data_IF_645236984341
#
_entry.id   IF_645236984341
#
_cell.length_a   1.000
_cell.length_b   1.000
_cell.length_c   1.000
_cell.angle_alpha   90.00
_cell.angle_beta   90.00
_cell.angle_gamma   90.00
#
_symmetry.space_group_name_H-M   'P 1'
#
loop_
_entity.id
_entity.type
_entity.pdbx_description
1 polymer ?
#
# COMPACT_ATOMS: atom_id res chain seq x y z
N UNK A 1 -10.02 1.35 47.22
CA UNK A 1 -11.32 0.35 46.59
C UNK A 1 -10.90 -0.16 45.55
N UNK A 2 -10.59 -1.59 45.22
CA UNK A 2 -10.43 -2.10 43.53
C UNK A 2 -11.07 -1.90 43.04
N UNK A 3 -10.76 -1.18 41.88
CA UNK A 3 -11.76 -0.75 40.65
C UNK A 3 -11.77 -2.28 39.56
N UNK A 4 -12.76 -3.19 39.88
CA UNK A 4 -12.70 -3.92 39.16
C UNK A 4 -13.38 -3.69 37.75
N UNK A 5 -12.46 -4.28 36.33
CA UNK A 5 -12.80 -3.81 35.05
C UNK A 5 -13.74 -5.42 34.23
N UNK A 6 -14.62 -5.49 34.03
CA UNK A 6 -15.59 -6.49 33.75
C UNK A 6 -15.93 -6.17 32.27
N UNK A 7 -16.01 -6.62 31.09
CA UNK A 7 -16.21 -6.15 29.31
C UNK A 7 -15.17 -6.69 28.77
N UNK A 8 -15.62 -7.08 27.56
CA UNK A 8 -14.82 -8.02 26.32
C UNK A 8 -13.57 -7.20 25.94
N UNK A 9 -14.40 -5.61 25.53
CA UNK A 9 -13.23 -4.71 24.97
C UNK A 9 -13.59 -3.50 25.94
N UNK A 10 -11.97 -3.41 26.23
CA UNK A 10 -11.85 -1.91 27.22
C UNK A 10 -11.18 -0.63 26.36
N UNK A 11 -11.47 0.33 26.07
CA UNK A 11 -11.37 1.40 25.74
C UNK A 11 -10.62 2.44 25.98
N UNK A 12 -9.31 2.92 26.26
CA UNK A 12 -8.64 3.95 26.58
C UNK A 12 -8.71 4.79 25.77
N UNK A 13 -9.27 6.58 25.84
CA UNK A 13 -9.46 7.35 25.13
C UNK A 13 -9.36 8.55 25.69
N UNK A 14 -8.69 9.97 25.03
CA UNK A 14 -8.99 11.36 25.17
C UNK A 14 -10.07 11.51 24.45
N UNK A 15 -11.04 10.76 23.32
CA UNK A 15 -12.44 11.42 22.73
C UNK A 15 -11.78 12.50 22.14
N UNK A 16 -10.77 12.97 21.47
CA UNK A 16 -10.28 13.95 20.60
C UNK A 16 -10.82 13.64 19.06
N UNK A 17 -10.82 12.14 18.76
CA UNK A 17 -10.70 11.76 17.36
C UNK A 17 -12.46 11.16 17.15
N UNK A 18 -13.01 11.31 18.36
CA UNK A 18 -14.44 11.29 18.24
C UNK A 18 -15.29 9.88 17.24
N UNK A 19 -14.25 8.65 17.53
CA UNK A 19 -14.71 7.56 17.28
C UNK A 19 -16.09 6.76 17.38
N UNK A 20 -16.87 6.87 16.36
CA UNK A 20 -18.19 6.09 17.30
C UNK A 20 -17.79 4.35 17.30
N UNK A 21 -18.00 4.50 18.46
CA UNK A 21 -17.44 2.91 18.75
C UNK A 21 -19.06 2.07 19.21
N UNK A 22 -20.17 2.42 18.88
CA UNK A 22 -21.59 2.28 19.27
C UNK A 22 -21.40 0.62 18.37
N UNK A 23 -20.76 0.74 17.18
CA UNK A 23 -21.30 -0.83 16.18
C UNK A 23 -20.35 -1.80 16.91
N UNK A 24 -19.42 -1.52 18.05
CA UNK A 24 -18.52 -2.57 19.07
C UNK A 24 -19.96 -2.70 20.21
N UNK A 25 -20.45 -2.02 20.57
CA UNK A 25 -21.01 -2.42 21.88
C UNK A 25 -22.45 -3.44 21.36
N UNK A 26 -22.64 -3.55 19.98
CA UNK A 26 -23.39 -4.91 19.62
C UNK A 26 -22.97 -6.12 19.74
N UNK A 27 -22.24 -6.21 19.60
CA UNK A 27 -21.47 -7.50 19.48
C UNK A 27 -20.52 -7.61 21.01
N UNK A 28 -19.84 -6.59 21.73
CA UNK A 28 -19.18 -7.19 22.76
C UNK A 28 -19.84 -5.72 23.91
N UNK A 29 -19.49 -6.29 25.37
CA UNK A 29 -19.51 -5.63 26.63
C UNK A 29 -18.42 -4.53 26.18
N UNK A 30 -18.53 -3.18 25.97
CA UNK A 30 -17.43 -2.37 26.19
C UNK A 30 -17.36 -1.17 27.16
N UNK A 31 -16.15 -1.02 27.65
CA UNK A 31 -15.78 -0.06 28.98
C UNK A 31 -15.19 1.01 28.96
N UNK A 32 -15.09 2.24 28.83
CA UNK A 32 -14.38 3.12 28.97
C UNK A 32 -13.82 4.18 29.96
N UNK A 33 -12.33 4.31 29.51
CA UNK A 33 -11.78 4.98 30.48
C UNK A 33 -11.12 6.26 29.81
N UNK A 34 -9.84 6.98 30.75
CA UNK A 34 -9.49 8.10 30.26
C UNK A 34 -8.14 8.05 30.41
N UNK A 35 -7.51 7.03 31.45
CA UNK A 35 -6.29 6.77 31.57
C UNK A 35 -6.49 5.36 32.66
N UNK A 36 -5.06 4.61 31.97
CA UNK A 36 -5.04 3.29 33.32
C UNK A 36 -4.30 3.58 33.89
N UNK A 37 -4.83 2.76 35.47
CA UNK A 37 -4.18 2.86 36.66
C UNK A 37 -3.52 2.01 37.01
N UNK A 38 -2.29 1.93 37.76
CA UNK A 38 -1.60 0.65 38.33
C UNK A 38 -2.19 -0.22 39.13
N UNK A 39 -3.26 -0.37 39.90
CA UNK A 39 -4.08 -0.88 40.64
C UNK A 39 -4.99 -1.87 39.73
N UNK A 40 -5.53 -1.61 38.62
CA UNK A 40 -6.33 -2.24 37.67
C UNK A 40 -6.17 -4.00 37.83
N UNK A 41 -7.57 -4.30 37.90
CA UNK A 41 -8.09 -5.62 38.45
C UNK A 41 -8.70 -5.93 36.79
N UNK A 42 -8.17 -6.91 36.26
CA UNK A 42 -8.83 -6.54 34.83
C UNK A 42 -9.45 -8.24 34.87
N UNK A 43 -10.90 -8.74 34.35
CA UNK A 43 -11.70 -10.13 34.84
C UNK A 43 -12.42 -9.93 33.54
N UNK A 44 -11.63 -10.91 32.58
CA UNK A 44 -12.82 -11.14 31.10
C UNK A 44 -12.15 -10.21 30.11
N UNK A 45 -11.32 -9.32 30.37
CA UNK A 45 -10.75 -8.82 29.01
C UNK A 45 -10.09 -9.43 27.88
N UNK A 46 -10.74 -9.17 26.42
CA UNK A 46 -10.41 -9.99 25.72
C UNK A 46 -9.05 -8.82 24.38
N UNK A 47 -9.24 -7.77 24.88
CA UNK A 47 -8.54 -6.80 24.08
C UNK A 47 -9.24 -5.25 24.80
N UNK A 48 -7.82 -4.75 24.70
CA UNK A 48 -7.63 -3.02 25.15
C UNK A 48 -7.62 -2.30 23.90
N UNK A 49 -8.63 -1.54 23.58
CA UNK A 49 -8.44 -0.44 22.36
C UNK A 49 -7.44 0.67 23.22
N UNK A 50 -6.37 1.37 22.33
CA UNK A 50 -5.88 2.73 22.93
C UNK A 50 -5.96 3.48 21.57
N UNK A 51 -6.61 4.70 22.01
CA UNK A 51 -6.94 6.10 21.26
C UNK A 51 -6.71 6.60 22.05
N UNK A 52 -5.62 7.31 22.35
CA UNK A 52 -4.90 9.01 22.48
C UNK A 52 -4.28 9.20 21.12
N UNK A 53 -4.55 10.63 21.49
CA UNK A 53 -4.08 11.52 20.48
C UNK A 53 -2.27 11.70 20.24
N UNK A 54 -1.87 11.99 21.06
CA UNK A 54 -0.17 11.65 21.43
C UNK A 54 0.20 10.66 21.64
N UNK A 55 1.00 10.00 20.47
CA UNK A 55 1.36 8.78 20.70
C UNK A 55 2.34 8.22 21.66
N UNK A 56 3.04 9.38 22.76
CA UNK A 56 3.83 8.81 23.83
C UNK A 56 2.64 8.79 24.94
N UNK A 57 1.41 9.48 24.92
CA UNK A 57 0.61 8.80 25.70
C UNK A 57 0.05 7.36 25.65
N UNK A 58 -0.23 6.88 24.23
CA UNK A 58 -0.86 6.01 23.77
C UNK A 58 0.29 4.86 24.25
N UNK A 59 1.44 4.81 23.91
CA UNK A 59 2.84 3.78 24.62
C UNK A 59 2.51 3.62 26.01
N UNK A 60 2.43 4.55 26.74
CA UNK A 60 2.67 4.63 28.23
C UNK A 60 1.10 4.22 28.34
N UNK A 61 0.20 4.32 28.12
CA UNK A 61 -0.84 4.00 28.49
C UNK A 61 -1.16 1.91 28.64
N UNK A 62 -0.22 1.93 26.94
CA UNK A 62 0.27 0.31 26.62
C UNK A 62 0.60 -0.68 27.76
N UNK A 63 2.06 0.40 28.08
CA UNK A 63 2.89 -0.44 29.18
C UNK A 63 2.06 -0.23 30.42
N UNK A 64 1.10 0.44 31.11
CA UNK A 64 0.43 0.69 32.14
C UNK A 64 -0.73 -0.73 31.95
N UNK A 65 -0.89 -0.65 30.97
CA UNK A 65 -2.25 -2.21 31.31
C UNK A 65 -1.44 -3.28 30.89
N UNK A 66 -0.06 -3.19 30.14
CA UNK A 66 0.59 -4.73 30.20
C UNK A 66 1.34 -5.07 31.20
N UNK A 67 1.50 -3.87 32.26
CA UNK A 67 2.03 -4.58 33.58
C UNK A 67 1.23 -5.54 34.51
N UNK A 68 0.09 -5.15 34.58
CA UNK A 68 -0.88 -6.02 35.10
C UNK A 68 -1.77 -7.13 34.24
N UNK A 69 -2.05 -6.88 32.83
CA UNK A 69 -2.17 -7.97 32.14
C UNK A 69 -0.96 -7.82 30.86
N UNK A 70 0.47 -8.94 31.37
CA UNK A 70 0.94 -8.85 30.04
C UNK A 70 0.91 -9.94 28.87
N UNK A 71 -0.42 -10.46 28.48
CA UNK A 71 -0.68 -11.26 27.12
C UNK A 71 -2.15 -10.32 26.67
N UNK A 72 -2.76 -9.32 27.22
CA UNK A 72 -3.83 -9.15 26.89
C UNK A 72 -3.54 -8.28 25.23
N UNK A 73 -4.48 -8.62 24.17
CA UNK A 73 -4.55 -7.99 23.23
C UNK A 73 -4.67 -6.30 22.72
N UNK A 74 -3.51 -5.74 22.40
CA UNK A 74 -4.06 -4.23 22.31
C UNK A 74 -3.99 -4.00 20.58
N UNK A 75 -5.40 -3.12 20.52
CA UNK A 75 -5.41 -2.31 19.33
C UNK A 75 -5.13 -0.93 19.60
N UNK A 76 -3.77 -0.26 18.79
CA UNK A 76 -3.77 1.71 18.83
C UNK A 76 -4.42 2.21 17.72
N UNK A 77 -5.01 2.75 17.73
CA UNK A 77 -5.63 3.70 16.66
C UNK A 77 -4.57 4.96 16.43
N UNK A 78 -4.10 5.32 15.34
CA UNK A 78 -2.90 5.78 14.79
C UNK A 78 -3.98 7.10 13.34
N UNK A 79 -2.82 7.79 13.64
CA UNK A 79 -3.05 9.11 12.50
C UNK A 79 -2.09 8.75 11.61
N UNK A 80 -2.05 9.10 10.07
CA UNK A 80 -1.27 9.49 8.88
C UNK A 80 0.06 10.39 9.74
N UNK A 81 -0.44 11.34 9.93
CA UNK A 81 0.40 12.60 10.47
C UNK A 81 1.06 12.44 11.87
N UNK A 82 1.07 11.29 12.47
CA UNK A 82 1.09 10.86 13.96
C UNK A 82 0.62 10.00 14.44
N UNK A 83 1.83 8.62 13.16
CA UNK A 83 1.91 7.28 13.12
C UNK A 83 2.85 6.89 14.36
N UNK A 84 2.10 5.88 14.93
CA UNK A 84 3.41 5.37 15.99
C UNK A 84 4.33 4.24 14.49
N UNK A 85 5.94 4.62 14.83
CA UNK A 85 6.73 4.14 14.02
C UNK A 85 7.22 2.70 14.96
N UNK A 86 8.02 2.07 14.50
CA UNK A 86 8.64 0.62 14.75
C UNK A 86 8.88 0.94 16.00
N UNK A 87 9.91 2.34 16.31
CA UNK A 87 10.64 2.26 17.45
C UNK A 87 9.78 2.14 18.55
N UNK A 88 8.94 3.12 18.56
CA UNK A 88 7.88 2.92 19.27
C UNK A 88 7.08 2.23 19.55
N UNK A 89 6.27 0.87 18.78
CA UNK A 89 6.12 -0.15 19.07
C UNK A 89 7.08 -1.62 20.01
N UNK A 90 8.23 -0.82 19.61
CA UNK A 90 9.16 -2.06 20.45
C UNK A 90 9.29 -1.61 21.93
N UNK A 91 8.87 -0.23 22.12
CA UNK A 91 8.99 0.68 23.33
C UNK A 91 7.42 -0.61 24.49
N UNK A 92 6.92 -1.00 23.72
CA UNK A 92 5.74 -1.20 24.17
C UNK A 92 5.48 -3.02 25.22
N UNK A 93 5.80 -2.93 26.22
CA UNK A 93 5.85 -4.03 26.83
C UNK A 93 4.85 -5.35 26.98
N UNK A 94 5.33 -6.94 26.77
CA UNK A 94 4.28 -7.75 27.55
C UNK A 94 4.78 -8.68 26.26
N UNK A 95 3.97 -9.93 25.94
CA UNK A 95 3.67 -11.23 25.16
C UNK A 95 2.31 -10.71 24.15
N UNK A 96 1.23 -10.53 24.79
CA UNK A 96 0.16 -10.37 23.83
C UNK A 96 0.48 -9.84 22.34
N UNK A 97 -0.38 -9.98 21.73
CA UNK A 97 -0.58 -9.09 20.30
C UNK A 97 -0.51 -7.75 20.48
N UNK A 98 -0.09 -7.35 19.34
CA UNK A 98 -0.64 -5.44 18.99
C UNK A 98 -0.95 -5.69 17.77
N UNK A 99 -2.01 -5.03 17.51
CA UNK A 99 -2.13 -4.55 16.29
C UNK A 99 -2.51 -2.82 15.93
N UNK A 100 -1.88 -2.27 14.70
CA UNK A 100 -2.33 -0.60 14.58
C UNK A 100 -3.05 -0.67 13.77
N UNK A 101 -4.19 0.15 13.88
CA UNK A 101 -5.37 0.77 12.99
C UNK A 101 -4.99 2.18 12.57
N UNK A 102 -5.54 2.37 10.93
CA UNK A 102 -5.43 4.46 10.92
C UNK A 102 -7.25 4.53 11.24
N UNK A 103 -7.43 5.22 11.82
CA UNK A 103 -8.78 5.49 11.96
C UNK A 103 -8.94 6.17 10.54
N UNK A 104 -10.36 5.76 10.01
CA UNK A 104 -10.71 6.69 8.57
C UNK A 104 -13.15 6.52 8.79
N UNK A 105 -13.10 7.65 8.95
CA UNK A 105 -14.56 7.83 9.08
C UNK A 105 -15.61 6.64 8.03
N UNK A 106 -15.07 6.58 7.14
CA UNK A 106 -15.56 5.69 6.15
C UNK A 106 -15.56 4.34 6.34
N UNK A 107 -14.88 3.27 7.36
CA UNK A 107 -14.11 2.13 7.82
C UNK A 107 -14.64 2.13 9.33
N UNK A 108 -16.17 2.29 9.05
CA UNK A 108 -16.84 1.40 10.59
C UNK A 108 -16.71 0.38 10.83
N UNK A 109 -16.57 -0.33 10.09
CA UNK A 109 -16.71 -2.30 9.62
C UNK A 109 -15.55 -2.75 10.04
N UNK A 110 -14.02 -1.93 10.02
CA UNK A 110 -13.10 -2.03 9.82
C UNK A 110 -12.24 -2.19 11.83
N UNK A 111 -12.92 -1.50 12.63
CA UNK A 111 -12.73 -1.40 13.47
C UNK A 111 -12.99 -2.75 14.31
N UNK A 112 -14.48 -3.31 13.74
CA UNK A 112 -14.95 -4.81 14.66
C UNK A 112 -14.17 -6.20 13.77
N UNK A 113 -13.83 -6.06 12.82
CA UNK A 113 -13.10 -7.01 11.89
C UNK A 113 -11.64 -6.80 12.65
N UNK A 114 -10.83 -5.96 12.86
CA UNK A 114 -9.94 -6.14 13.45
C UNK A 114 -9.85 -6.50 14.73
N UNK A 115 -11.10 -6.23 15.60
CA UNK A 115 -11.18 -6.43 16.99
C UNK A 115 -11.41 -8.42 17.13
N UNK A 116 -11.47 -8.67 16.09
CA UNK A 116 -12.59 -10.19 15.54
C UNK A 116 -11.09 -10.55 15.03
N UNK A 117 -9.99 -10.09 14.68
CA UNK A 117 -8.44 -10.77 14.13
C UNK A 117 -7.99 -10.97 15.30
N UNK A 118 -7.30 -10.25 16.51
CA UNK A 118 -6.93 -10.25 17.66
C UNK A 118 -7.60 -11.40 18.39
N UNK A 119 -9.29 -11.39 18.42
CA UNK A 119 -9.57 -12.86 19.31
C UNK A 119 -9.20 -14.27 18.86
N UNK A 120 -9.64 -14.06 17.35
CA UNK A 120 -9.59 -15.49 16.41
C UNK A 120 -8.71 -15.10 15.20
N UNK A 121 -7.17 -15.09 15.52
CA UNK A 121 -6.01 -14.96 14.29
C UNK A 121 -6.48 -16.39 13.16
N UNK A 122 -7.27 -17.40 13.75
CA UNK A 122 -7.59 -18.53 13.09
C UNK A 122 -8.36 -18.66 11.72
N UNK A 123 -9.19 -17.52 12.29
CA UNK A 123 -10.54 -16.78 11.35
C UNK A 123 -10.09 -16.10 10.46
N UNK A 124 -9.50 -15.57 9.16
CA UNK A 124 -9.60 -14.40 8.11
C UNK A 124 -11.47 -14.25 7.96
N UNK A 125 -11.09 -12.76 8.44
CA UNK A 125 -12.46 -12.57 8.58
C UNK A 125 -13.06 -12.10 7.12
N UNK A 126 -11.90 -11.46 6.72
CA UNK A 126 -12.03 -11.04 4.96
C UNK A 126 -10.60 -11.71 4.48
N UNK A 127 -10.56 -12.17 3.27
CA UNK A 127 -9.37 -12.53 2.45
C UNK A 127 -8.51 -11.24 1.81
N UNK A 128 -7.17 -10.99 1.58
CA UNK A 128 -6.32 -9.98 1.46
C UNK A 128 -6.46 -9.29 0.17
N UNK A 129 -6.94 -7.77 0.58
CA UNK A 129 -7.26 -7.12 -0.45
C UNK A 129 -5.88 -7.06 -1.24
N UNK A 130 -6.17 -7.07 -2.66
CA UNK A 130 -4.79 -6.86 -3.61
C UNK A 130 -5.16 -5.01 -4.31
N UNK A 131 -4.68 -4.58 -4.21
CA UNK A 131 -5.08 -3.09 -4.93
C UNK A 131 -4.09 -2.82 -6.10
N UNK A 132 -4.74 -3.10 -7.75
CA UNK A 132 -3.46 -2.89 -8.83
C UNK A 132 -4.26 -1.65 -9.19
N UNK A 133 -3.09 -0.54 -9.15
CA UNK A 133 -3.05 0.39 -9.61
C UNK A 133 -2.06 0.92 -10.88
N UNK A 134 -3.18 1.56 -11.30
CA UNK A 134 -2.69 1.64 -13.33
C UNK A 134 -2.95 3.38 -13.36
N UNK A 135 -1.77 3.58 -13.55
CA UNK A 135 -1.28 4.56 -13.76
C UNK A 135 -1.71 5.00 -15.42
N UNK A 136 -2.24 6.48 -15.61
CA UNK A 136 -2.81 7.10 -16.66
C UNK A 136 -2.79 7.95 -17.60
N UNK A 137 -1.85 8.21 -18.37
CA UNK A 137 -1.98 9.78 -18.83
C UNK A 137 -1.48 10.06 -20.58
N UNK A 138 -3.07 10.58 -21.04
CA UNK A 138 -3.13 11.15 -22.58
C UNK A 138 -3.27 9.73 -23.27
N UNK A 139 -4.24 8.82 -23.11
CA UNK A 139 -4.39 8.08 -23.66
C UNK A 139 -5.29 7.79 -24.49
N UNK A 140 -6.13 8.77 -24.91
CA UNK A 140 -6.83 8.78 -25.73
C UNK A 140 -6.83 7.53 -27.05
N UNK A 141 -6.11 8.14 -27.74
CA UNK A 141 -5.84 7.17 -29.29
C UNK A 141 -5.37 5.61 -28.52
N UNK A 142 -4.90 5.24 -27.70
CA UNK A 142 -4.27 4.15 -27.49
C UNK A 142 -5.00 3.48 -26.61
N UNK A 143 -6.57 4.01 -25.87
CA UNK A 143 -7.34 3.85 -24.93
C UNK A 143 -7.79 2.08 -25.26
N UNK A 144 -7.81 1.48 -26.02
CA UNK A 144 -7.88 -0.32 -26.46
C UNK A 144 -7.63 -1.07 -25.96
N UNK A 145 -6.41 -0.29 -25.44
CA UNK A 145 -5.22 -0.90 -24.85
C UNK A 145 -5.28 -1.15 -23.31
N UNK A 146 -5.65 0.13 -22.55
CA UNK A 146 -6.22 0.03 -21.43
C UNK A 146 -7.55 -0.31 -20.74
N UNK A 147 -8.30 -0.42 -21.96
CA UNK A 147 -9.59 -0.94 -21.50
C UNK A 147 -9.56 -2.51 -21.92
N UNK A 148 -8.62 -3.14 -22.73
CA UNK A 148 -8.16 -4.54 -23.07
C UNK A 148 -7.98 -5.45 -21.36
N UNK A 149 -7.03 -4.29 -21.18
CA UNK A 149 -5.65 -4.97 -20.44
C UNK A 149 -6.85 -4.94 -18.75
N UNK A 150 -7.84 -3.35 -18.61
CA UNK A 150 -8.83 -3.71 -17.52
C UNK A 150 -9.81 -4.77 -17.59
N UNK A 151 -10.12 -4.88 -18.79
CA UNK A 151 -11.55 -6.61 -18.96
C UNK A 151 -10.28 -7.73 -18.36
N UNK A 152 -8.90 -7.78 -18.71
CA UNK A 152 -8.58 -9.24 -18.55
C UNK A 152 -8.08 -9.23 -17.20
N UNK A 153 -7.40 -8.07 -16.38
CA UNK A 153 -7.20 -7.81 -14.70
C UNK A 153 -8.95 -8.16 -14.16
N UNK A 154 -10.12 -7.78 -14.69
CA UNK A 154 -11.41 -8.19 -13.99
C UNK A 154 -11.83 -9.43 -13.78
N UNK A 155 -11.13 -9.89 -14.54
CA UNK A 155 -11.42 -11.41 -15.15
C UNK A 155 -10.81 -12.59 -14.50
N UNK A 156 -9.12 -12.24 -14.51
CA UNK A 156 -8.73 -12.68 -13.24
C UNK A 156 -9.05 -12.73 -12.32
N UNK A 157 -8.89 -11.15 -11.70
CA UNK A 157 -9.62 -10.75 -9.98
C UNK A 157 -10.74 -11.79 -9.98
N UNK A 158 -12.09 -11.50 -10.45
CA UNK A 158 -13.39 -12.67 -10.12
C UNK A 158 -12.78 -14.01 -10.18
N UNK A 159 -11.71 -14.19 -10.71
CA UNK A 159 -11.68 -15.88 -10.75
C UNK A 159 -10.34 -16.28 -9.64
N UNK A 160 -9.50 -15.36 -9.09
CA UNK A 160 -8.24 -15.93 -8.78
C UNK A 160 -8.07 -14.98 -7.39
N UNK A 161 -8.64 -13.69 -7.79
CA UNK A 161 -8.42 -13.32 -6.03
C UNK A 161 -9.77 -12.75 -5.50
N UNK A 162 -9.36 -13.16 -4.06
CA UNK A 162 -10.61 -13.29 -3.02
C UNK A 162 -11.15 -11.72 -2.95
N UNK A 163 -9.94 -10.89 -3.16
CA UNK A 163 -10.67 -9.53 -2.78
C UNK A 163 -9.73 -8.38 -3.74
N UNK A 164 -10.01 -8.02 -4.86
CA UNK A 164 -8.99 -7.04 -5.85
C UNK A 164 -9.81 -6.00 -5.87
N UNK A 165 -9.38 -5.04 -6.10
CA UNK A 165 -9.69 -3.99 -7.00
C UNK A 165 -8.73 -2.48 -8.03
N UNK A 166 -9.20 -2.53 -8.73
CA UNK A 166 -8.38 -2.05 -9.98
C UNK A 166 -8.84 -0.40 -9.54
N UNK A 167 -7.77 0.57 -9.58
CA UNK A 167 -7.73 1.89 -9.28
C UNK A 167 -6.80 2.45 -10.63
N UNK A 168 -7.73 3.20 -11.54
CA UNK A 168 -7.05 3.86 -12.53
C UNK A 168 -7.15 5.47 -12.30
N UNK A 169 -6.11 5.79 -12.16
CA UNK A 169 -5.36 6.85 -11.93
C UNK A 169 -4.86 7.97 -12.62
N UNK A 170 -5.71 8.99 -13.38
CA UNK A 170 -5.06 9.82 -14.00
C UNK A 170 -4.64 10.64 -13.84
N UNK A 171 -3.23 10.69 -14.24
CA UNK A 171 -1.85 11.80 -13.74
C UNK A 171 -2.27 13.10 -15.12
N UNK A 172 -3.70 13.51 -14.20
CA UNK A 172 -4.25 14.71 -15.37
C UNK A 172 -4.24 15.15 -17.01
N UNK A 173 -4.75 14.17 -17.32
CA UNK A 173 -4.96 13.98 -18.73
C UNK A 173 -5.38 15.18 -19.48
N UNK A 174 -5.38 16.04 -20.53
CA UNK A 174 -6.08 16.47 -21.36
C UNK A 174 -6.78 16.72 -22.06
N UNK A 175 -6.20 15.54 -22.93
CA UNK A 175 -7.87 14.73 -23.69
C UNK A 175 -8.42 13.99 -23.36
N UNK A 176 -9.28 13.00 -23.74
CA UNK A 176 -10.35 12.46 -23.59
C UNK A 176 -10.45 11.22 -22.46
N UNK A 177 -9.20 11.17 -21.72
CA UNK A 177 -8.95 9.52 -21.40
C UNK A 177 -9.78 9.42 -19.87
N UNK A 178 -9.79 10.86 -19.23
CA UNK A 178 -10.47 10.70 -17.92
C UNK A 178 -12.13 10.20 -17.69
N UNK A 179 -12.97 10.69 -19.23
CA UNK A 179 -14.02 10.55 -19.63
C UNK A 179 -13.98 9.14 -20.02
N UNK A 180 -13.37 8.66 -20.87
CA UNK A 180 -12.94 7.48 -21.23
C UNK A 180 -12.85 6.48 -19.85
N UNK A 181 -12.02 6.52 -19.15
CA UNK A 181 -11.69 5.78 -17.65
C UNK A 181 -13.00 5.94 -16.72
N UNK A 182 -14.11 6.73 -16.68
CA UNK A 182 -15.14 6.90 -16.12
C UNK A 182 -16.39 6.44 -16.83
N UNK A 183 -16.13 6.03 -18.16
CA UNK A 183 -17.06 5.22 -18.61
C UNK A 183 -16.73 3.26 -18.20
N UNK A 184 -15.55 3.22 -18.14
CA UNK A 184 -15.22 1.85 -17.84
C UNK A 184 -15.56 1.38 -16.21
N UNK A 185 -15.51 2.70 -15.27
CA UNK A 185 -16.16 2.48 -14.36
C UNK A 185 -17.57 2.06 -13.91
N UNK A 186 -18.53 3.06 -14.80
CA UNK A 186 -19.70 2.62 -14.89
C UNK A 186 -20.19 1.45 -15.38
N UNK A 187 -19.64 1.05 -16.38
CA UNK A 187 -20.16 -0.34 -17.20
C UNK A 187 -19.21 -1.55 -15.89
N UNK A 188 -18.76 -0.92 -14.95
CA UNK A 188 -18.28 -2.09 -14.12
C UNK A 188 -18.74 -2.06 -12.46
N UNK A 189 -19.92 -1.14 -12.47
CA UNK A 189 -20.60 -1.61 -11.38
C UNK A 189 -21.57 -3.23 -11.13
N UNK A 190 -20.41 -3.99 -10.63
CA UNK A 190 -20.16 -5.43 -10.32
C UNK A 190 -20.37 -5.41 -9.08
N UNK A 191 -21.47 -5.82 -8.75
CA UNK A 191 -22.05 -6.04 -7.06
C UNK A 191 -21.14 -7.68 -7.57
N UNK A 192 -20.37 -7.39 -6.80
CA UNK A 192 -19.71 -8.92 -6.44
C UNK A 192 -20.28 -8.98 -5.27
N UNK A 193 -21.13 -10.55 -5.12
CA UNK A 193 -22.06 -11.15 -4.23
C UNK A 193 -22.04 -10.69 -2.69
N UNK A 194 -21.32 -9.44 -2.32
CA UNK A 194 -21.43 -8.52 -1.02
C UNK A 194 -22.53 -8.38 -0.66
N UNK A 195 -23.27 -8.71 0.66
CA UNK A 195 -24.27 -8.31 1.06
C UNK A 195 -24.04 -6.83 1.64
N UNK A 196 -23.03 -6.01 1.52
CA UNK A 196 -22.77 -4.72 1.66
C UNK A 196 -22.43 -3.94 0.91
N UNK A 197 -22.92 -2.74 0.24
CA UNK A 197 -22.97 -1.56 -1.02
C UNK A 197 -22.04 -0.69 -0.78
N UNK A 198 -21.26 -0.75 1.12
CA UNK A 198 -20.61 0.09 0.95
C UNK A 198 -19.52 -0.19 0.91
N UNK A 199 -18.85 -1.62 0.01
CA UNK A 199 -17.87 -1.71 -0.04
C UNK A 199 -17.28 -1.25 -1.67
N UNK A 200 -15.47 -0.69 -1.65
CA UNK A 200 -14.67 -0.62 -2.60
C UNK A 200 -14.86 -0.94 -4.02
N UNK A 201 -14.94 -0.07 -4.75
CA UNK A 201 -15.79 -0.74 -6.29
C UNK A 201 -14.63 -1.12 -6.86
N UNK A 202 -15.16 -2.66 -7.68
CA UNK A 202 -13.98 -3.21 -8.42
C UNK A 202 -13.14 -2.30 -9.23
N UNK A 203 -13.77 -1.39 -10.19
CA UNK A 203 -12.84 0.09 -10.43
C UNK A 203 -13.06 0.89 -10.06
N UNK A 204 -12.37 1.71 -9.86
CA UNK A 204 -12.29 2.98 -9.10
C UNK A 204 -11.15 4.01 -10.26
N UNK A 205 -11.86 5.23 -10.98
CA UNK A 205 -11.29 6.20 -11.83
C UNK A 205 -11.33 7.48 -10.95
N UNK A 206 -10.13 7.92 -10.57
CA UNK A 206 -9.71 9.11 -10.11
C UNK A 206 -8.73 9.94 -10.96
N UNK A 207 -8.79 11.37 -11.10
CA UNK A 207 -7.90 11.97 -11.34
C UNK A 207 -6.97 13.24 -10.29
N UNK A 208 -5.70 12.87 -11.07
CA UNK A 208 -5.12 14.11 -10.40
C UNK A 208 -4.70 15.52 -11.02
N UNK A 209 -4.72 16.53 -10.03
CA UNK A 209 -5.05 18.10 -10.59
C UNK A 209 -3.97 18.73 -11.24
N UNK A 210 -2.99 17.90 -11.74
CA UNK A 210 -2.13 18.36 -12.86
C UNK A 210 -1.15 16.84 -12.76
N UNK A 211 -0.12 17.11 -14.36
CA UNK A 211 0.80 16.21 -14.87
C UNK A 211 2.19 15.91 -13.67
N UNK A 212 1.69 15.19 -12.89
CA UNK A 212 2.97 14.51 -12.27
C UNK A 212 3.65 13.31 -12.52
N UNK A 213 3.53 13.28 -14.10
CA UNK A 213 4.23 11.83 -14.20
C UNK A 213 3.92 10.60 -13.72
N UNK A 214 4.78 9.44 -13.87
CA UNK A 214 4.05 7.89 -12.45
C UNK A 214 4.49 8.31 -11.30
N UNK A 215 4.99 9.04 -10.66
CA UNK A 215 5.05 9.27 -9.70
C UNK A 215 4.10 9.65 -8.55
N UNK A 216 2.92 10.71 -8.88
CA UNK A 216 2.16 11.44 -8.44
C UNK A 216 0.94 10.17 -8.32
N UNK A 217 0.77 9.24 -9.57
CA UNK A 217 -0.21 8.23 -9.73
C UNK A 217 -0.18 7.16 -8.42
N UNK A 218 1.18 6.52 -8.53
CA UNK A 218 1.85 6.14 -7.33
C UNK A 218 1.41 6.56 -5.74
N UNK A 219 1.92 7.84 -6.04
CA UNK A 219 1.88 7.96 -4.41
C UNK A 219 0.77 8.53 -3.97
N UNK A 220 -0.50 8.93 -4.36
CA UNK A 220 -1.86 8.89 -4.73
C UNK A 220 -2.35 7.75 -4.24
N UNK A 221 -1.81 6.60 -4.75
CA UNK A 221 -2.42 5.18 -4.88
C UNK A 221 -1.89 4.46 -3.18
N UNK A 222 -0.91 4.71 -3.07
CA UNK A 222 -0.11 4.21 -1.81
C UNK A 222 -1.12 5.27 -0.29
N UNK A 223 -0.87 6.62 -0.70
CA UNK A 223 -1.83 7.40 0.11
C UNK A 223 -3.38 7.01 0.59
N UNK A 224 -4.25 6.96 -0.28
CA UNK A 224 -5.64 6.68 -0.54
C UNK A 224 -6.22 5.76 -0.39
N UNK A 225 -5.66 4.37 -1.08
CA UNK A 225 -5.99 3.27 -0.61
C UNK A 225 -5.04 2.10 0.21
N UNK A 226 -5.97 1.58 0.75
CA UNK A 226 -5.63 0.58 1.48
C UNK A 226 -5.96 -1.25 1.31
N UNK A 227 -4.96 -1.71 1.41
CA UNK A 227 -4.75 -2.96 0.75
C UNK A 227 -4.05 -3.49 1.07
N UNK A 228 -3.82 -5.03 1.45
CA UNK A 228 -2.74 -5.94 1.56
C UNK A 228 -1.51 -6.15 1.16
N UNK A 229 -1.94 -5.89 -0.71
CA UNK A 229 -0.94 -5.96 -1.42
C UNK A 229 -1.23 -5.24 -2.62
N UNK A 230 -0.07 -3.78 -3.07
CA UNK A 230 -0.33 -3.41 -4.33
C UNK A 230 0.11 -3.29 -5.55
N UNK A 231 0.15 -3.44 -6.40
CA UNK A 231 0.15 -4.31 -7.44
C UNK A 231 0.52 -2.62 -8.76
N UNK A 232 1.41 -2.23 -8.46
CA UNK A 232 1.46 -1.30 -9.90
C UNK A 232 1.91 -1.71 -11.09
N UNK A 233 1.30 -1.12 -11.79
CA UNK A 233 1.63 -1.57 -13.65
C UNK A 233 1.06 -0.50 -14.23
N UNK A 234 2.04 -0.22 -15.40
CA UNK A 234 1.47 0.59 -16.82
C UNK A 234 0.39 0.06 -17.09
N UNK A 235 -1.09 0.97 -17.45
CA UNK A 235 -1.79 1.00 -18.01
C UNK A 235 -2.37 0.17 -19.94
N UNK A 236 -1.03 0.12 -20.73
CA UNK A 236 -1.43 0.08 -22.24
C UNK A 236 -0.94 -1.75 -22.02
N UNK A 237 -1.29 -2.77 -21.46
CA UNK A 237 -1.08 -4.24 -22.06
C UNK A 237 -0.12 -4.66 -22.66
N UNK A 238 1.21 -4.27 -21.92
CA UNK A 238 2.47 -4.25 -21.82
C UNK A 238 2.84 -5.70 -21.06
N UNK A 239 2.23 -5.85 -19.67
CA UNK A 239 2.48 -6.69 -18.72
C UNK A 239 1.64 -7.87 -19.13
N UNK A 240 2.07 -9.56 -19.07
CA UNK A 240 1.23 -10.25 -19.10
C UNK A 240 -0.03 -10.50 -17.63
N UNK A 241 -0.91 -11.27 -17.61
CA UNK A 241 -1.46 -11.54 -16.82
C UNK A 241 -1.18 -12.50 -15.70
N UNK A 242 -0.37 -13.56 -16.19
CA UNK A 242 0.30 -14.47 -15.45
C UNK A 242 1.75 -14.37 -14.89
N UNK A 243 2.08 -13.08 -15.27
CA UNK A 243 3.45 -12.96 -14.68
C UNK A 243 3.22 -12.04 -13.46
N UNK A 244 1.92 -11.12 -13.23
CA UNK A 244 1.17 -9.98 -12.44
C UNK A 244 0.92 -11.61 -11.46
N UNK A 245 0.01 -12.24 -11.63
CA UNK A 245 -0.42 -14.00 -10.97
C UNK A 245 0.83 -14.33 -10.22
N UNK A 246 1.99 -14.41 -10.75
CA UNK A 246 3.05 -15.28 -10.26
C UNK A 246 3.70 -13.93 -8.92
N UNK A 247 3.71 -12.57 -9.80
CA UNK A 247 4.69 -11.57 -8.59
C UNK A 247 3.90 -11.28 -7.08
N UNK A 248 2.14 -11.75 -7.54
CA UNK A 248 1.12 -11.61 -6.06
C UNK A 248 1.71 -12.71 -5.09
N UNK A 249 1.54 -13.96 -6.19
CA UNK A 249 1.39 -15.30 -5.18
C UNK A 249 2.93 -15.15 -4.59
N UNK A 250 3.75 -14.80 -5.22
CA UNK A 250 5.55 -14.84 -4.30
C UNK A 250 5.07 -13.74 -3.11
N UNK A 251 4.94 -12.45 -3.15
CA UNK A 251 5.06 -11.32 -2.35
C UNK A 251 4.26 -12.04 -0.91
N UNK A 252 2.97 -12.90 -1.28
CA UNK A 252 2.00 -13.44 -0.27
C UNK A 252 2.58 -14.17 0.35
N UNK A 253 3.95 -14.97 0.11
CA UNK A 253 4.49 -16.24 1.06
C UNK A 253 5.26 -15.22 1.75
N UNK A 254 5.64 -13.78 2.06
CA UNK A 254 6.09 -12.77 2.92
C UNK A 254 7.35 -13.20 2.79
N UNK A 255 8.19 -13.86 2.25
CA UNK A 255 9.30 -14.04 2.44
C UNK A 255 10.13 -12.57 1.54
N UNK A 256 9.61 -11.99 0.86
CA UNK A 256 10.04 -10.79 0.11
C UNK A 256 8.88 -10.10 0.45
N UNK A 257 9.05 -8.46 0.90
CA UNK A 257 8.34 -6.81 0.96
C UNK A 257 7.86 -6.73 -0.64
N UNK A 258 8.91 -6.61 -1.72
CA UNK A 258 8.85 -6.26 -3.00
C UNK A 258 9.03 -7.33 -4.00
N UNK A 259 8.15 -7.19 -4.96
CA UNK A 259 8.63 -8.33 -6.11
C UNK A 259 8.77 -7.00 -7.59
N UNK A 260 9.47 -7.07 -8.25
CA UNK A 260 9.65 -6.31 -9.42
C UNK A 260 9.99 -7.04 -10.33
N UNK A 261 9.40 -6.70 -11.92
CA UNK A 261 9.90 -7.31 -13.03
C UNK A 261 10.92 -7.03 -13.70
N UNK A 262 11.53 -7.65 -14.60
CA UNK A 262 12.51 -6.89 -15.34
C UNK A 262 12.25 -7.40 -16.60
N UNK A 263 12.41 -6.51 -17.55
CA UNK A 263 12.13 -7.21 -18.81
C UNK A 263 13.40 -8.19 -19.39
N UNK A 264 13.08 -9.38 -19.60
CA UNK A 264 13.62 -10.37 -20.09
C UNK A 264 14.30 -9.55 -21.56
N UNK A 265 15.67 -9.90 -21.69
CA UNK A 265 16.78 -9.17 -22.75
C UNK A 265 16.00 -10.26 -24.14
N UNK A 266 15.40 -10.84 -24.14
CA UNK A 266 15.23 -11.63 -25.68
C UNK A 266 13.68 -11.00 -26.75
N UNK A 267 13.46 -10.12 -26.39
CA UNK A 267 12.75 -8.92 -26.89
C UNK A 267 13.42 -8.88 -28.16
N UNK A 268 13.28 -9.45 -29.13
CA UNK A 268 13.07 -9.12 -30.60
C UNK A 268 12.61 -8.19 -30.90
N UNK A 269 14.20 -7.17 -31.91
CA UNK A 269 13.55 -6.28 -32.74
C UNK A 269 13.82 -4.78 -31.68
N UNK A 270 14.94 -4.92 -30.44
CA UNK A 270 15.19 -3.75 -29.87
C UNK A 270 16.50 -2.93 -30.49
N UNK A 271 16.12 -1.46 -30.89
CA UNK A 271 17.08 -0.98 -31.75
C UNK A 271 18.22 -0.83 -30.45
N UNK A 272 19.37 -0.81 -31.23
CA UNK A 272 20.75 -0.91 -30.93
C UNK A 272 20.81 0.08 -29.69
N UNK A 273 20.66 1.48 -30.18
CA UNK A 273 20.78 2.62 -28.95
C UNK A 273 19.69 2.66 -27.92
N UNK A 274 19.10 2.09 -28.34
CA UNK A 274 17.63 1.96 -26.50
C UNK A 274 18.34 0.71 -25.94
N UNK A 275 19.10 -0.56 -26.16
CA UNK A 275 20.24 -1.57 -25.87
C UNK A 275 20.76 -0.40 -24.86
N UNK A 276 21.54 0.31 -25.48
CA UNK A 276 23.48 0.55 -25.19
C UNK A 276 22.72 1.83 -23.96
N UNK A 277 21.40 2.73 -24.14
CA UNK A 277 20.99 3.23 -23.41
C UNK A 277 20.37 2.84 -21.92
N UNK A 278 20.02 1.97 -22.14
CA UNK A 278 19.15 0.94 -21.22
C UNK A 278 20.25 0.03 -20.66
N UNK A 279 21.58 -0.08 -20.82
CA UNK A 279 22.68 -0.86 -20.57
C UNK A 279 23.25 -0.24 -19.27
N UNK A 280 23.41 1.29 -20.22
CA UNK A 280 24.01 2.22 -19.19
C UNK A 280 23.58 2.81 -18.13
N UNK A 281 22.25 3.03 -18.12
CA UNK A 281 21.16 3.47 -17.10
C UNK A 281 21.61 2.06 -15.99
N UNK A 282 21.20 0.82 -16.29
CA UNK A 282 21.61 -0.08 -15.22
C UNK A 282 22.58 0.09 -14.77
N UNK A 283 23.76 -0.26 -15.55
CA UNK A 283 25.05 0.14 -14.60
C UNK A 283 25.06 1.47 -13.32
N UNK A 284 24.61 2.28 -14.44
CA UNK A 284 24.77 4.24 -13.32
C UNK A 284 23.98 3.85 -11.99
N UNK A 285 22.64 3.28 -12.44
CA UNK A 285 21.76 3.10 -11.29
C UNK A 285 22.05 2.06 -10.11
N UNK A 286 22.71 1.14 -10.45
CA UNK A 286 23.62 -0.11 -9.66
C UNK A 286 23.70 0.26 -8.10
N UNK A 287 24.27 1.02 -8.03
CA UNK A 287 24.75 1.43 -6.87
C UNK A 287 23.61 1.72 -6.04
N UNK A 288 22.60 2.14 -6.30
CA UNK A 288 21.68 2.83 -5.56
C UNK A 288 20.13 1.96 -5.24
N UNK A 289 20.72 0.19 -6.03
CA UNK A 289 19.80 -0.32 -5.95
C UNK A 289 19.78 -1.47 -4.34
N UNK A 290 18.85 -2.44 -4.16
CA UNK A 290 18.87 -3.48 -3.64
C UNK A 290 20.03 -4.83 -3.84
N UNK A 291 20.28 -5.61 -3.44
CA UNK A 291 21.16 -6.34 -3.42
C UNK A 291 20.57 -7.69 -4.32
N UNK A 292 20.99 -7.84 -5.75
CA UNK A 292 20.23 -8.95 -6.51
C UNK A 292 19.08 -8.23 -7.47
N UNK A 293 19.39 -6.71 -7.34
CA UNK A 293 18.11 -6.34 -8.58
C UNK A 293 18.95 -5.26 -9.27
N UNK A 294 19.09 -5.58 -10.87
CA UNK A 294 19.85 -5.12 -11.48
C UNK A 294 19.23 -4.09 -12.43
N UNK A 295 17.73 -3.65 -12.39
CA UNK A 295 16.55 -3.56 -13.55
C UNK A 295 15.72 -2.77 -12.19
N UNK A 296 15.56 -1.04 -12.38
CA UNK A 296 14.63 -0.82 -10.98
C UNK A 296 13.40 -0.70 -11.89
N UNK A 297 13.64 0.33 -13.52
CA UNK A 297 12.77 1.53 -14.22
C UNK A 297 11.42 0.37 -14.86
N UNK A 298 11.11 -0.92 -14.53
CA UNK A 298 10.32 -1.89 -14.97
C UNK A 298 8.90 -1.45 -14.50
N UNK A 299 7.96 -0.85 -15.34
CA UNK A 299 6.59 -0.83 -15.13
C UNK A 299 5.52 -1.78 -13.93
N UNK A 300 6.24 -2.82 -13.94
CA UNK A 300 5.23 -3.74 -12.89
C UNK A 300 6.13 -4.05 -11.76
N UNK A 301 5.40 -4.04 -10.90
CA UNK A 301 5.99 -3.48 -9.48
C UNK A 301 4.88 -4.79 -8.42
N UNK A 302 4.93 -5.39 -7.51
CA UNK A 302 4.36 -5.81 -6.66
C UNK A 302 4.46 -5.91 -5.26
N UNK A 303 4.24 -5.23 -3.90
CA UNK A 303 4.56 -4.55 -2.56
C UNK A 303 3.40 -5.08 -1.58
N UNK A 304 4.15 -5.70 -0.26
CA UNK A 304 2.96 -5.87 0.52
C UNK A 304 2.84 -4.17 1.51
N UNK A 305 1.56 -4.32 1.80
CA UNK A 305 1.25 -3.18 2.51
C UNK A 305 2.21 -2.40 3.47
N UNK A 306 3.22 -3.19 4.12
CA UNK A 306 4.01 -3.04 5.52
C UNK A 306 5.47 -2.21 4.36
N UNK A 307 5.77 -2.83 3.30
CA UNK A 307 6.18 -2.01 2.73
C UNK A 307 5.90 -0.84 1.97
N UNK A 308 5.34 -0.76 1.80
CA UNK A 308 4.43 0.67 0.90
C UNK A 308 4.19 1.71 2.28
N UNK A 309 4.16 1.48 3.36
CA UNK A 309 3.69 1.93 4.78
C UNK A 309 5.51 2.53 5.15
N UNK A 310 6.34 1.83 5.21
CA UNK A 310 7.77 2.05 5.17
C UNK A 310 8.00 2.91 4.25
N UNK A 311 7.68 2.87 3.02
CA UNK A 311 8.31 3.48 2.15
C UNK A 311 7.68 4.85 1.70
N UNK A 312 6.71 4.89 1.83
CA UNK A 312 5.72 6.25 1.34
C UNK A 312 6.65 7.38 2.31
N UNK A 313 6.56 7.57 3.54
CA UNK A 313 6.92 9.54 3.46
C UNK A 313 8.62 9.76 3.75
N UNK A 314 9.15 8.76 2.55
CA UNK A 314 10.03 9.03 1.97
C UNK A 314 10.16 9.18 0.42
N UNK A 315 9.09 8.75 -0.08
CA UNK A 315 9.34 9.24 -1.61
C UNK A 315 8.43 10.07 -2.11
N UNK A 316 9.10 10.96 -3.51
CA UNK A 316 8.51 12.24 -3.77
C UNK A 316 7.81 12.46 -5.28
N UNK A 317 6.79 13.37 -5.09
CA UNK A 317 6.71 13.42 -6.37
C UNK A 317 7.31 14.35 -6.96
N UNK A 318 8.39 14.78 -6.96
CA UNK A 318 9.19 15.30 -7.79
C UNK A 318 9.82 14.74 -8.87
N UNK A 319 10.28 13.24 -8.04
CA UNK A 319 11.31 12.52 -8.98
C UNK A 319 10.18 11.98 -10.59
N UNK A 320 9.40 12.27 -10.54
CA UNK A 320 8.39 11.93 -11.93
C UNK A 320 8.34 10.26 -12.29
N UNK A 321 9.40 10.17 -13.37
CA UNK A 321 9.52 9.09 -13.85
C UNK A 321 10.61 8.33 -13.74
N UNK A 322 11.64 9.22 -12.70
CA UNK A 322 12.76 8.15 -11.58
C UNK A 322 11.96 7.69 -10.50
N UNK A 323 10.83 8.16 -10.40
CA UNK A 323 9.79 6.91 -8.82
C UNK A 323 9.99 5.56 -8.43
N UNK A 324 10.73 5.01 -9.69
CA UNK A 324 10.52 3.41 -9.61
C UNK A 324 12.18 3.45 -9.12
N UNK A 325 13.04 4.47 -9.42
CA UNK A 325 14.26 4.29 -9.02
C UNK A 325 14.22 4.84 -7.61
N UNK A 326 13.87 6.11 -6.85
CA UNK A 326 13.87 6.39 -6.11
C UNK A 326 13.16 4.92 -4.71
N UNK A 327 12.13 4.36 -5.24
CA UNK A 327 11.22 3.16 -4.82
C UNK A 327 12.46 2.00 -4.15
N UNK A 328 13.35 1.89 -5.24
CA UNK A 328 14.52 0.58 -4.89
C UNK A 328 15.47 1.25 -3.72
N UNK A 329 15.64 2.54 -4.35
CA UNK A 329 16.72 3.03 -3.12
C UNK A 329 16.23 3.48 -2.10
N UNK A 330 15.30 3.58 -1.31
CA UNK A 330 14.23 3.95 -0.54
C UNK A 330 14.24 2.13 0.35
N UNK A 331 13.87 1.19 -0.54
CA UNK A 331 13.62 -0.19 -0.14
C UNK A 331 15.07 -0.24 0.25
N UNK A 332 16.34 -0.39 -0.62
CA UNK A 332 17.53 -0.41 0.29
C UNK A 332 17.74 0.04 1.33
N UNK A 333 17.49 1.38 1.45
CA UNK A 333 18.30 2.09 2.79
C UNK A 333 17.31 1.53 3.87
N UNK A 334 16.12 1.02 3.66
CA UNK A 334 15.00 0.21 4.63
C UNK A 334 15.32 -0.85 4.93
N UNK A 335 16.25 -1.56 3.97
CA UNK A 335 16.70 -2.91 4.03
C UNK A 335 15.25 -4.04 3.47
N UNK A 336 14.67 -3.58 2.91
CA UNK A 336 13.84 -4.37 2.59
C UNK A 336 14.08 -5.88 1.48
N UNK A 337 13.56 -6.71 1.89
CA UNK A 337 13.53 -7.84 0.80
C UNK A 337 13.07 -7.21 -0.44
N UNK A 338 13.93 -7.47 -1.41
CA UNK A 338 13.62 -7.29 -2.67
C UNK A 338 13.91 -8.35 -3.60
N UNK A 339 12.71 -8.90 -4.41
CA UNK A 339 12.92 -9.93 -5.61
C UNK A 339 13.06 -8.99 -6.83
N UNK A 340 13.80 -9.93 -7.95
CA UNK A 340 13.64 -9.09 -9.54
C UNK A 340 13.25 -10.77 -10.43
N UNK A 341 11.98 -10.58 -11.01
CA UNK A 341 11.75 -11.37 -11.95
C UNK A 341 11.92 -11.14 -13.12
N UNK A 342 12.30 -12.13 -14.12
CA UNK A 342 12.02 -11.75 -15.83
C UNK A 342 10.76 -11.54 -15.63
N UNK A 343 9.83 -10.80 -16.70
CA UNK A 343 8.64 -10.68 -17.03
C UNK A 343 8.66 -10.70 -18.57
N UNK A 344 7.36 -10.76 -19.14
CA UNK A 344 7.53 -11.02 -20.36
C UNK A 344 6.90 -9.51 -20.67
N UNK A 345 7.56 -8.33 -21.31
CA UNK A 345 6.78 -6.90 -21.49
C UNK A 345 7.17 -6.68 -23.23
N UNK A 346 6.07 -6.02 -23.82
CA UNK A 346 5.68 -6.35 -25.16
C UNK A 346 5.84 -4.75 -25.25
N UNK A 347 7.07 -3.80 -25.96
CA UNK A 347 7.37 -2.73 -26.49
C UNK A 347 5.89 -2.50 -27.43
N UNK A 348 5.37 -1.57 -26.61
CA UNK A 348 4.05 -0.48 -27.91
C UNK A 348 4.54 0.57 -28.29
N UNK A 349 4.35 0.77 -29.49
CA UNK A 349 5.07 2.00 -30.14
C UNK A 349 4.04 3.16 -29.92
N UNK A 350 4.82 4.35 -29.70
CA UNK A 350 3.79 5.86 -29.56
C UNK A 350 4.45 6.61 -28.19
N UNK A 351 5.13 6.01 -27.26
CA UNK A 351 5.71 6.34 -26.17
C UNK A 351 6.13 7.91 -26.53
N UNK A 352 5.14 8.98 -25.78
CA UNK A 352 5.69 9.99 -25.10
C UNK A 352 7.77 10.57 -24.74
N UNK A 353 8.05 9.39 -24.91
CA UNK A 353 9.23 9.52 -24.27
C UNK A 353 10.43 10.08 -25.15
N UNK A 354 11.04 11.53 -24.56
CA UNK A 354 12.06 12.31 -25.74
C UNK A 354 13.75 11.80 -25.22
N UNK A 355 14.09 10.87 -25.90
CA UNK A 355 15.58 10.07 -25.18
C UNK A 355 16.40 10.93 -24.84
N UNK A 356 17.00 11.91 -25.51
CA UNK A 356 17.82 12.49 -25.08
C UNK A 356 17.44 13.38 -23.91
N UNK A 357 16.02 14.22 -23.14
CA UNK A 357 15.45 15.02 -22.08
C UNK A 357 15.45 13.89 -20.97
N UNK A 358 15.13 13.12 -21.57
CA UNK A 358 14.81 11.94 -20.19
C UNK A 358 16.10 11.25 -19.73
N UNK A 359 16.93 11.27 -20.36
CA UNK A 359 18.32 10.58 -20.20
C UNK A 359 18.93 12.14 -19.02
N UNK A 360 19.22 13.23 -19.26
CA UNK A 360 19.49 14.05 -18.67
C UNK A 360 18.91 14.37 -17.42
N UNK A 361 17.57 14.10 -17.46
CA UNK A 361 16.92 13.77 -16.08
C UNK A 361 17.22 12.96 -14.98
N UNK A 362 16.95 11.61 -15.37
CA UNK A 362 17.41 10.39 -14.73
C UNK A 362 18.77 10.65 -14.16
N UNK A 363 19.52 11.18 -14.84
CA UNK A 363 21.26 11.81 -14.31
C UNK A 363 21.14 12.31 -12.96
N UNK A 364 20.29 13.37 -13.61
CA UNK A 364 19.96 14.64 -12.46
C UNK A 364 19.34 13.75 -11.02
N UNK A 365 18.27 12.97 -11.39
CA UNK A 365 17.52 11.97 -10.11
C UNK A 365 18.31 11.71 -8.98
N UNK A 366 19.49 10.47 -10.85
CA UNK A 366 20.40 10.07 -9.31
C UNK A 366 21.72 11.07 -8.53
N UNK A 367 21.79 12.31 -8.83
CA UNK A 367 22.68 13.13 -8.18
C UNK A 367 21.29 13.69 -6.79
N UNK A 368 19.68 13.41 -6.99
CA UNK A 368 19.13 14.08 -5.82
C UNK A 368 19.03 12.79 -5.01
N UNK A 369 18.58 11.54 -5.47
CA UNK A 369 18.64 10.57 -5.17
C UNK A 369 20.24 10.58 -4.12
N UNK A 370 20.88 10.51 -4.89
CA UNK A 370 22.55 10.20 -3.58
C UNK A 370 22.67 11.74 -2.41
N UNK A 371 21.87 12.64 -2.47
CA UNK A 371 21.72 13.77 -1.79
C UNK A 371 20.57 13.32 -0.92
N UNK A 372 19.76 12.34 -0.85
CA UNK A 372 18.94 11.93 -0.18
C UNK A 372 19.22 10.94 1.15
N UNK A 373 20.42 10.27 -0.22
CA UNK A 373 20.89 9.28 1.46
C UNK A 373 21.25 9.77 2.40
N UNK A 374 21.70 10.67 2.42
CA UNK A 374 22.44 11.88 3.80
C UNK A 374 21.21 11.83 4.82
N UNK A 375 19.88 11.98 4.32
CA UNK A 375 18.49 12.34 5.37
C UNK A 375 18.32 11.02 5.85
N UNK A 376 18.28 9.69 5.15
CA UNK A 376 17.54 8.15 5.45
C UNK A 376 18.83 7.74 6.51
N UNK A 377 18.39 7.54 7.45
CA UNK A 377 19.62 6.98 8.31
C UNK A 377 18.92 5.65 9.00
#
# INVERSE_FOLDING_TARGET
MEVLFVGDVVIFTDRERKIPYTEINRFYSVVYYEEPHADIRFKAVLCCIIDYKDPKRAIYASNIIRASMPEVALLIITEIGAALNDNDLIRIRGVGRISMIQWKENYRSKLLLEIQRLFHPEFLSEGPHTAFILSVYNEEERFKHVRRFCERLQAFIRTHIIEGSIYLIDDGSEDRTLEMLEGIERETNLTVGRINEDVIPLVNARKLGRNTRKAGTYLEGMRTIEADYFVFVDADDSFSIEDIARMINIVKMGYYDIIIGTKDNSAKNRSWLRFWISLCKRIVSKPFLPEGVIDSQTGLKVMSAVAVRRMFPHLKEEFGLAVDLEMMFIAKKLKLRVLQLPVECIDRDGSHIVVWRDSVRFVRSLVDIWRLDRRIK
#
